data_IF_992824587554
#
_entry.id   IF_992824587554
#
_cell.length_a   1.000
_cell.length_b   1.000
_cell.length_c   1.000
_cell.angle_alpha   90.00
_cell.angle_beta   90.00
_cell.angle_gamma   90.00
#
_symmetry.space_group_name_H-M   'P 1'
#
loop_
_entity.id
_entity.type
_entity.pdbx_description
1 polymer ?
#
# COMPACT_ATOMS: atom_id res chain seq x y z
N UNK A 1 43.31 33.36 -55.50
CA UNK A 1 42.40 32.72 -56.43
C UNK A 1 42.07 32.07 -55.32
N UNK A 2 40.61 32.44 -55.09
CA UNK A 2 39.30 31.97 -54.17
C UNK A 2 38.76 30.68 -55.36
N UNK A 3 38.66 29.39 -55.19
CA UNK A 3 38.13 28.68 -56.11
C UNK A 3 36.67 28.11 -54.81
N UNK A 4 35.60 28.36 -55.64
CA UNK A 4 34.32 28.10 -54.91
C UNK A 4 33.93 26.80 -55.12
N UNK A 5 33.93 25.66 -54.31
CA UNK A 5 33.27 24.40 -54.90
C UNK A 5 31.68 24.21 -53.64
N UNK A 6 30.75 23.56 -54.37
CA UNK A 6 29.54 24.06 -53.97
C UNK A 6 29.48 21.96 -53.78
N UNK A 7 29.05 21.75 -51.93
CA UNK A 7 28.71 20.11 -52.18
C UNK A 7 27.79 19.91 -51.38
N UNK A 8 27.15 19.20 -52.11
CA UNK A 8 25.31 18.74 -51.46
C UNK A 8 25.31 17.89 -50.45
N UNK A 9 26.19 17.46 -49.70
CA UNK A 9 26.16 16.50 -48.65
C UNK A 9 27.45 15.44 -48.25
N UNK A 10 27.83 15.85 -47.25
CA UNK A 10 28.91 14.84 -46.45
C UNK A 10 28.46 14.51 -45.12
N UNK A 11 28.72 12.67 -45.32
CA UNK A 11 28.24 12.15 -43.77
C UNK A 11 29.62 12.11 -43.03
N UNK A 12 29.51 11.97 -41.85
CA UNK A 12 30.40 11.64 -40.89
C UNK A 12 31.17 10.66 -41.58
N UNK A 13 30.92 9.55 -42.14
CA UNK A 13 31.89 8.40 -42.41
C UNK A 13 32.48 9.35 -43.99
N UNK A 14 31.96 9.74 -44.23
CA UNK A 14 32.65 10.15 -45.52
C UNK A 14 33.93 11.33 -45.04
N UNK A 15 33.68 12.43 -44.23
CA UNK A 15 34.87 12.66 -43.64
C UNK A 15 35.87 12.18 -43.16
N UNK A 16 35.79 11.39 -42.52
CA UNK A 16 36.62 10.03 -41.86
C UNK A 16 37.33 9.82 -43.19
N UNK A 17 36.70 8.96 -44.02
CA UNK A 17 37.22 8.50 -45.09
C UNK A 17 38.27 9.40 -45.88
N UNK A 18 37.78 10.67 -46.01
CA UNK A 18 38.61 11.96 -46.63
C UNK A 18 39.85 11.89 -45.48
N UNK A 19 40.12 12.36 -44.53
CA UNK A 19 41.28 12.11 -43.54
C UNK A 19 42.45 11.17 -43.30
N UNK A 20 41.24 9.80 -43.66
CA UNK A 20 42.32 8.20 -43.97
C UNK A 20 42.74 8.95 -45.34
N UNK A 21 42.17 9.09 -46.28
CA UNK A 21 43.04 8.92 -47.66
C UNK A 21 43.87 10.55 -47.77
N UNK A 22 43.60 11.69 -47.77
CA UNK A 22 45.01 12.53 -46.80
C UNK A 22 45.88 12.23 -46.44
N UNK A 23 45.76 11.33 -45.27
CA UNK A 23 47.03 10.40 -44.16
C UNK A 23 47.78 9.14 -45.40
N UNK A 24 47.01 9.28 -46.35
CA UNK A 24 47.58 8.04 -46.78
C UNK A 24 48.91 8.54 -47.58
N UNK A 25 48.55 9.98 -48.65
CA UNK A 25 48.80 10.47 -49.40
C UNK A 25 50.73 11.01 -48.94
N UNK A 26 50.11 11.37 -47.82
CA UNK A 26 51.42 12.11 -46.37
C UNK A 26 50.69 11.69 -45.29
N UNK A 27 51.84 11.05 -44.38
CA UNK A 27 51.36 10.52 -43.23
C UNK A 27 51.91 11.75 -42.04
N UNK A 28 52.77 12.75 -42.72
CA UNK A 28 53.15 13.82 -42.12
C UNK A 28 51.79 15.38 -41.86
N UNK A 29 51.08 14.95 -42.73
CA UNK A 29 49.95 15.87 -43.03
C UNK A 29 49.25 16.16 -41.57
N UNK A 30 49.32 17.46 -40.62
CA UNK A 30 48.51 17.54 -39.82
C UNK A 30 46.98 17.92 -39.52
N UNK A 31 46.20 17.03 -39.68
CA UNK A 31 45.06 17.17 -39.99
C UNK A 31 43.73 18.21 -38.20
N UNK A 32 43.37 18.91 -38.48
CA UNK A 32 43.36 19.87 -37.29
C UNK A 32 41.70 20.52 -37.10
N UNK A 33 40.91 19.76 -36.37
CA UNK A 33 39.65 19.96 -35.94
C UNK A 33 39.50 21.16 -35.23
N UNK A 34 38.65 22.26 -36.05
CA UNK A 34 38.47 23.53 -35.13
C UNK A 34 37.00 23.67 -34.56
N UNK A 35 36.84 23.87 -33.33
CA UNK A 35 35.14 23.87 -32.49
C UNK A 35 35.67 25.15 -32.46
N UNK A 36 34.23 25.52 -32.08
CA UNK A 36 33.90 27.20 -31.91
C UNK A 36 34.45 27.61 -30.42
N UNK A 37 34.77 26.81 -29.26
CA UNK A 37 35.37 27.37 -28.18
C UNK A 37 36.43 26.23 -27.54
N UNK A 38 37.26 25.58 -28.76
CA UNK A 38 38.29 24.80 -28.53
C UNK A 38 39.28 24.07 -29.68
N UNK A 39 40.20 24.02 -29.54
CA UNK A 39 41.28 23.22 -30.99
C UNK A 39 41.49 22.05 -30.41
N UNK A 40 41.21 20.86 -31.23
CA UNK A 40 41.36 19.66 -31.12
C UNK A 40 42.74 19.14 -32.55
N UNK A 41 43.81 19.27 -31.96
CA UNK A 41 44.32 18.69 -32.64
C UNK A 41 44.90 17.12 -32.90
N UNK A 42 44.62 16.62 -34.18
CA UNK A 42 44.73 15.33 -33.79
C UNK A 42 46.03 15.16 -34.71
N UNK A 43 47.40 14.29 -33.66
CA UNK A 43 48.69 14.16 -34.29
C UNK A 43 48.43 12.64 -35.05
N UNK A 44 49.88 12.18 -35.61
CA UNK A 44 49.89 11.28 -36.29
C UNK A 44 49.97 10.54 -35.45
N UNK A 45 50.14 10.36 -34.02
CA UNK A 45 50.14 8.66 -33.20
C UNK A 45 48.97 8.43 -32.40
N UNK A 46 47.48 9.43 -32.78
CA UNK A 46 46.34 9.72 -31.88
C UNK A 46 44.96 8.64 -32.26
N UNK A 47 45.58 7.51 -33.42
CA UNK A 47 44.50 7.01 -34.00
C UNK A 47 44.16 5.43 -33.10
N UNK A 48 44.04 5.36 -31.97
CA UNK A 48 43.82 4.21 -31.05
C UNK A 48 42.85 4.36 -30.02
N UNK A 49 42.62 5.33 -29.66
CA UNK A 49 41.72 6.09 -28.55
C UNK A 49 40.89 6.43 -28.90
N UNK A 50 39.70 6.45 -30.08
CA UNK A 50 37.95 7.21 -30.05
C UNK A 50 37.18 6.25 -30.42
N UNK A 51 37.02 5.16 -29.30
CA UNK A 51 35.70 4.78 -29.07
C UNK A 51 35.09 5.58 -28.12
N UNK A 52 34.46 6.89 -28.42
CA UNK A 52 33.67 6.93 -28.11
C UNK A 52 32.45 6.93 -28.43
N UNK A 53 31.40 5.82 -27.56
CA UNK A 53 30.31 5.59 -26.91
C UNK A 53 29.30 6.71 -27.23
N UNK A 54 29.17 7.44 -28.56
CA UNK A 54 27.74 8.12 -28.59
C UNK A 54 26.85 6.95 -29.39
N UNK A 55 25.71 6.79 -28.43
CA UNK A 55 24.71 5.79 -28.96
C UNK A 55 23.76 7.12 -29.63
N UNK A 56 24.21 8.00 -29.72
CA UNK A 56 23.13 9.01 -31.35
C UNK A 56 23.34 8.39 -32.62
N UNK A 57 22.00 7.77 -33.15
CA UNK A 57 21.96 7.54 -34.56
C UNK A 57 21.59 8.36 -35.38
N UNK A 58 23.14 8.91 -36.61
CA UNK A 58 22.62 9.47 -37.47
C UNK A 58 22.83 10.55 -37.28
N UNK A 59 24.28 11.83 -37.18
CA UNK A 59 24.00 13.24 -37.64
C UNK A 59 24.45 13.09 -38.84
N UNK A 60 23.17 14.04 -39.96
CA UNK A 60 23.26 14.40 -41.12
C UNK A 60 23.96 15.95 -40.96
N UNK A 61 25.40 16.05 -41.79
CA UNK A 61 25.57 17.13 -41.92
C UNK A 61 25.94 17.91 -43.10
N UNK A 62 25.00 19.57 -43.28
CA UNK A 62 25.21 20.24 -44.62
C UNK A 62 26.26 20.93 -44.71
N UNK A 63 26.89 21.38 -45.85
CA UNK A 63 28.36 22.18 -46.34
C UNK A 63 27.70 22.98 -47.02
N UNK A 64 26.77 24.20 -46.06
CA UNK A 64 26.35 25.30 -46.52
C UNK A 64 27.58 26.20 -47.61
N UNK A 65 28.73 26.55 -47.09
CA UNK A 65 29.86 27.39 -48.00
C UNK A 65 31.35 26.52 -48.02
N UNK A 66 31.99 25.95 -48.93
CA UNK A 66 33.54 25.54 -48.66
C UNK A 66 34.21 26.72 -49.30
N UNK A 67 34.82 27.20 -48.13
CA UNK A 67 35.99 28.75 -48.52
C UNK A 67 37.59 27.84 -48.45
N UNK A 68 37.98 27.56 -49.46
CA UNK A 68 39.23 27.39 -49.38
C UNK A 68 40.16 28.49 -49.42
N UNK A 69 41.13 28.85 -48.86
CA UNK A 69 41.61 29.63 -48.03
C UNK A 69 43.50 29.27 -48.34
N UNK A 70 43.96 29.58 -49.44
CA UNK A 70 45.55 29.20 -49.60
C UNK A 70 46.26 30.26 -48.60
N UNK A 71 47.04 29.83 -47.54
CA UNK A 71 47.73 30.76 -46.60
C UNK A 71 49.27 30.11 -46.63
N UNK A 72 50.10 30.22 -47.98
CA UNK A 72 51.22 29.82 -47.75
C UNK A 72 52.13 27.95 -47.23
N UNK A 73 50.84 27.40 -46.81
CA UNK A 73 51.71 26.18 -46.57
C UNK A 73 50.32 25.72 -45.62
N UNK A 74 48.87 26.23 -46.11
CA UNK A 74 47.51 25.62 -45.07
C UNK A 74 46.87 26.03 -46.05
N UNK A 75 45.91 24.68 -45.91
CA UNK A 75 44.69 24.42 -46.66
C UNK A 75 43.27 24.67 -44.99
N UNK A 76 42.39 26.24 -45.27
CA UNK A 76 41.25 25.91 -44.24
C UNK A 76 40.51 25.44 -44.79
N UNK A 77 39.39 24.66 -44.68
CA UNK A 77 38.37 24.55 -44.71
C UNK A 77 37.22 24.81 -43.85
N UNK A 78 36.61 26.05 -43.96
CA UNK A 78 35.71 26.10 -42.78
C UNK A 78 34.19 25.60 -43.56
N UNK A 79 33.20 24.94 -42.27
CA UNK A 79 32.40 24.25 -42.91
C UNK A 79 31.11 24.83 -41.85
N UNK A 80 30.10 25.55 -42.12
CA UNK A 80 28.87 25.53 -41.87
C UNK A 80 28.05 25.08 -41.45
N UNK A 81 27.62 25.07 -40.40
CA UNK A 81 26.68 24.17 -39.25
C UNK A 81 25.17 23.65 -39.99
N UNK A 82 24.84 23.04 -40.45
CA UNK A 82 22.90 23.17 -40.11
C UNK A 82 22.56 22.32 -38.98
N UNK A 83 21.21 22.57 -38.62
CA UNK A 83 20.73 22.88 -37.04
C UNK A 83 20.14 20.94 -36.89
N UNK A 84 20.78 20.37 -35.88
CA UNK A 84 20.16 19.10 -35.64
C UNK A 84 19.11 18.94 -34.58
N UNK A 85 18.23 17.91 -34.70
CA UNK A 85 17.07 18.16 -33.76
C UNK A 85 17.01 16.39 -33.24
N UNK A 86 16.81 16.49 -31.71
CA UNK A 86 17.23 14.96 -31.16
C UNK A 86 15.76 15.11 -29.81
N UNK A 87 15.24 13.85 -29.73
CA UNK A 87 14.51 13.54 -28.86
C UNK A 87 14.73 12.95 -27.61
N UNK A 88 15.14 13.12 -26.38
CA UNK A 88 15.93 12.76 -25.50
C UNK A 88 14.34 11.41 -24.62
N UNK A 89 14.78 10.01 -24.52
CA UNK A 89 13.71 9.30 -23.95
C UNK A 89 13.03 9.57 -22.90
N UNK A 90 13.72 10.08 -22.03
CA UNK A 90 13.31 10.04 -20.21
C UNK A 90 12.70 11.36 -19.91
N UNK A 91 12.75 12.72 -20.74
CA UNK A 91 12.58 13.70 -20.20
C UNK A 91 11.24 14.31 -21.99
N UNK A 92 10.01 14.16 -21.18
CA UNK A 92 9.28 14.64 -21.96
C UNK A 92 9.07 15.34 -23.39
N UNK A 93 8.45 14.53 -24.71
CA UNK A 93 8.48 15.43 -26.41
C UNK A 93 8.95 15.92 -26.34
N UNK A 94 9.67 17.33 -26.21
CA UNK A 94 10.24 18.20 -26.59
C UNK A 94 11.01 18.06 -27.08
N UNK A 95 11.45 18.14 -28.53
CA UNK A 95 12.36 18.43 -29.37
C UNK A 95 13.56 19.65 -28.49
N UNK A 96 14.62 19.15 -28.11
CA UNK A 96 16.04 19.94 -27.34
C UNK A 96 17.18 20.93 -28.90
N UNK A 97 17.22 21.69 -28.94
CA UNK A 97 17.75 22.60 -29.96
C UNK A 97 19.48 21.97 -29.36
N UNK A 98 20.08 21.64 -29.44
CA UNK A 98 21.37 21.74 -28.71
C UNK A 98 22.49 21.91 -30.17
N UNK A 99 23.20 22.35 -29.78
CA UNK A 99 24.54 22.44 -30.81
C UNK A 99 25.05 21.33 -30.50
N UNK A 100 25.27 20.40 -31.89
CA UNK A 100 25.79 19.34 -31.96
C UNK A 100 27.24 19.17 -31.56
N UNK A 101 28.01 18.22 -30.67
CA UNK A 101 29.05 19.15 -30.01
C UNK A 101 30.47 18.98 -30.76
N UNK A 102 30.87 18.37 -31.55
CA UNK A 102 31.31 18.84 -32.56
C UNK A 102 32.13 18.99 -33.95
N UNK A 103 33.04 20.50 -34.25
CA UNK A 103 33.64 20.79 -35.45
C UNK A 103 32.79 21.75 -35.74
N UNK A 104 33.33 22.79 -36.44
CA UNK A 104 32.88 24.26 -37.17
C UNK A 104 34.15 24.00 -38.24
N UNK A 105 34.86 23.52 -37.88
CA UNK A 105 36.25 23.62 -39.72
C UNK A 105 37.55 22.72 -39.60
N UNK A 106 37.73 22.53 -40.70
CA UNK A 106 38.99 21.44 -41.01
C UNK A 106 39.94 22.27 -41.33
N UNK A 107 41.27 22.31 -40.52
CA UNK A 107 42.55 23.01 -40.96
C UNK A 107 43.41 21.86 -41.47
N UNK A 108 43.67 21.78 -42.42
CA UNK A 108 45.21 20.46 -43.17
C UNK A 108 46.19 21.90 -43.49
N UNK A 109 47.06 21.27 -42.60
CA UNK A 109 48.58 22.00 -42.70
C UNK A 109 49.14 20.62 -42.84
N UNK A 110 50.44 21.08 -44.16
CA UNK A 110 51.06 19.96 -45.04
C UNK A 110 52.10 20.75 -46.09
N UNK A 111 52.93 19.73 -46.16
CA UNK A 111 54.39 20.22 -47.42
C UNK A 111 53.48 20.76 -48.79
N UNK A 112 54.13 21.89 -49.84
CA UNK A 112 53.40 21.99 -51.15
C UNK A 112 54.00 20.90 -52.00
N UNK A 113 54.83 19.95 -51.98
CA UNK A 113 54.80 19.01 -52.84
C UNK A 113 53.64 18.33 -53.09
N UNK A 114 52.86 17.82 -52.36
CA UNK A 114 51.59 17.02 -52.62
C UNK A 114 50.11 17.88 -52.41
N UNK A 115 50.00 19.06 -53.00
CA UNK A 115 49.35 19.72 -53.35
C UNK A 115 47.73 19.48 -54.24
N UNK A 116 48.37 18.96 -55.31
CA UNK A 116 47.84 18.70 -56.43
C UNK A 116 46.93 17.15 -55.92
N UNK A 117 47.70 15.74 -55.59
CA UNK A 117 47.41 15.39 -54.93
C UNK A 117 46.24 15.02 -53.82
N UNK A 118 46.70 16.19 -53.15
CA UNK A 118 45.79 16.39 -51.99
C UNK A 118 43.79 16.72 -52.74
N UNK A 119 44.19 17.45 -53.83
CA UNK A 119 42.82 18.61 -54.11
C UNK A 119 42.31 17.29 -55.05
N UNK A 120 43.28 16.72 -56.00
CA UNK A 120 42.35 15.28 -56.38
C UNK A 120 41.97 14.11 -55.67
N UNK A 121 42.28 13.82 -54.24
CA UNK A 121 41.47 13.00 -53.74
C UNK A 121 40.35 13.76 -52.89
N UNK A 122 40.10 15.09 -52.64
CA UNK A 122 39.51 15.94 -51.78
C UNK A 122 38.03 15.69 -52.88
N UNK A 123 38.61 15.93 -54.48
CA UNK A 123 37.73 15.82 -55.70
C UNK A 123 37.13 14.66 -55.82
N UNK A 124 37.83 13.68 -55.76
CA UNK A 124 37.41 12.22 -56.03
C UNK A 124 36.16 11.86 -54.45
N UNK A 125 36.84 12.06 -53.34
CA UNK A 125 35.90 11.90 -52.59
C UNK A 125 34.61 12.54 -52.36
N UNK A 126 34.47 13.54 -52.89
CA UNK A 126 33.39 14.67 -52.49
C UNK A 126 32.78 14.82 -53.48
N UNK A 127 32.80 14.21 -54.67
CA UNK A 127 32.35 14.05 -56.39
C UNK A 127 32.04 14.90 -56.80
N UNK A 128 33.19 15.79 -56.58
CA UNK A 128 33.62 17.23 -57.50
C UNK A 128 33.54 17.37 -59.22
N UNK A 129 32.40 17.73 -59.48
CA UNK A 129 32.19 17.71 -61.25
C UNK A 129 33.42 18.45 -61.28
N UNK A 130 34.16 17.65 -62.58
CA UNK A 130 35.23 17.98 -63.27
C UNK A 130 35.28 19.72 -63.79
N UNK A 131 36.54 20.95 -63.85
CA UNK A 131 36.56 22.05 -64.43
C UNK A 131 36.23 21.96 -65.93
N UNK A 132 35.42 22.88 -66.09
CA UNK A 132 35.44 22.81 -67.38
C UNK A 132 36.79 23.90 -67.84
N UNK A 133 37.25 22.95 -68.26
CA UNK A 133 38.40 23.50 -69.59
C UNK A 133 38.12 23.85 -70.71
N UNK A 134 37.90 25.63 -71.07
CA UNK A 134 38.16 25.71 -72.47
C UNK A 134 39.33 25.24 -73.37
N UNK A 135 39.05 24.58 -74.20
CA UNK A 135 39.83 24.30 -75.53
C UNK A 135 40.07 23.78 -76.83
N UNK A 136 39.95 24.79 -77.76
CA UNK A 136 39.90 24.85 -78.99
C UNK A 136 41.25 25.80 -79.79
N UNK A 137 41.91 25.43 -80.69
CA UNK A 137 41.36 25.08 -82.05
C UNK A 137 42.51 23.86 -82.66
N UNK A 138 41.27 23.15 -83.41
CA UNK A 138 41.52 22.83 -85.37
C UNK A 138 42.69 21.87 -85.85
N UNK A 139 42.76 20.62 -86.76
CA UNK A 139 43.75 20.46 -87.39
C UNK A 139 42.32 20.48 -88.86
N UNK A 140 43.32 20.21 -90.53
CA UNK A 140 42.39 20.83 -91.62
C UNK A 140 41.44 19.94 -92.16
N UNK A 141 40.54 20.81 -93.36
CA UNK A 141 39.39 20.37 -93.57
C UNK A 141 39.33 19.42 -94.63
N UNK A 142 40.20 18.46 -95.32
CA UNK A 142 39.76 17.56 -96.35
C UNK A 142 39.32 16.26 -95.65
N UNK A 143 39.67 16.07 -95.00
CA UNK A 143 39.45 14.53 -93.89
C UNK A 143 38.43 14.74 -92.69
N UNK A 144 38.32 15.90 -92.33
CA UNK A 144 36.93 16.34 -91.43
C UNK A 144 35.45 16.05 -91.93
N UNK A 145 35.29 15.85 -93.55
CA UNK A 145 33.84 15.57 -94.20
C UNK A 145 33.97 14.60 -94.15
N UNK A 146 34.45 13.75 -94.43
CA UNK A 146 34.74 12.20 -94.28
C UNK A 146 34.24 11.25 -92.87
N UNK A 147 34.90 12.28 -91.64
CA UNK A 147 35.04 12.00 -90.65
C UNK A 147 33.71 12.58 -89.99
N UNK A 148 33.20 13.71 -90.26
CA UNK A 148 32.12 14.40 -89.94
C UNK A 148 30.92 13.73 -90.57
N UNK A 149 30.72 12.69 -92.08
CA UNK A 149 30.19 12.47 -92.13
C UNK A 149 29.97 10.71 -91.46
N UNK A 150 30.69 10.31 -90.96
CA UNK A 150 30.96 9.05 -90.43
C UNK A 150 30.67 9.05 -88.84
N UNK A 151 31.19 10.46 -88.16
CA UNK A 151 30.78 11.37 -86.94
C UNK A 151 29.02 11.27 -86.95
N UNK A 152 28.38 11.56 -88.18
CA UNK A 152 27.17 12.06 -87.98
C UNK A 152 26.36 10.50 -88.38
N UNK A 153 26.73 9.90 -89.09
CA UNK A 153 26.28 8.26 -88.61
C UNK A 153 26.29 7.75 -87.89
N UNK A 154 27.77 8.08 -86.99
CA UNK A 154 27.86 7.01 -85.92
C UNK A 154 26.88 8.29 -84.40
N UNK A 155 26.53 9.29 -84.85
CA UNK A 155 26.04 9.78 -83.42
C UNK A 155 24.40 9.95 -84.12
N UNK A 156 24.00 9.86 -85.25
CA UNK A 156 22.50 9.14 -85.13
C UNK A 156 22.53 7.64 -84.68
N UNK A 157 23.87 6.53 -85.16
CA UNK A 157 22.77 5.70 -83.87
C UNK A 157 23.03 5.29 -82.62
N UNK A 158 24.13 6.39 -82.16
CA UNK A 158 23.92 6.62 -80.46
C UNK A 158 22.97 7.40 -80.21
N UNK A 159 22.65 8.41 -80.84
CA UNK A 159 21.02 8.77 -80.31
C UNK A 159 20.07 8.14 -80.03
N UNK A 160 19.97 7.28 -81.07
CA UNK A 160 18.93 6.02 -81.50
C UNK A 160 18.81 4.79 -80.58
N UNK A 161 20.10 4.68 -80.33
CA UNK A 161 20.39 3.56 -79.00
C UNK A 161 20.51 4.50 -77.95
N UNK A 162 20.89 5.14 -77.46
CA UNK A 162 20.51 6.42 -76.43
C UNK A 162 19.14 6.41 -75.85
N UNK A 163 18.18 6.59 -76.90
CA UNK A 163 16.68 6.75 -76.80
C UNK A 163 15.95 5.28 -77.01
N UNK A 164 16.34 3.98 -77.25
CA UNK A 164 15.55 3.25 -76.72
C UNK A 164 16.08 2.57 -75.36
N UNK A 165 17.53 2.61 -75.25
CA UNK A 165 18.18 2.76 -74.01
C UNK A 165 17.67 3.40 -72.58
N UNK A 166 17.05 4.71 -72.85
CA UNK A 166 16.00 5.19 -72.19
C UNK A 166 14.67 4.63 -71.98
N UNK A 167 14.17 4.68 -72.98
CA UNK A 167 12.61 3.70 -73.09
C UNK A 167 12.93 2.51 -72.58
N UNK A 168 13.99 1.40 -72.39
CA UNK A 168 13.69 0.20 -71.53
C UNK A 168 14.29 0.87 -70.02
N UNK A 169 14.93 1.58 -69.79
CA UNK A 169 15.04 2.56 -68.50
C UNK A 169 13.60 2.71 -67.73
N UNK A 170 12.80 3.47 -68.71
CA UNK A 170 12.30 3.88 -67.86
C UNK A 170 10.73 3.04 -67.79
N UNK A 171 10.79 1.71 -68.75
CA UNK A 171 9.98 0.79 -68.57
C UNK A 171 10.05 0.05 -66.98
N UNK A 172 11.25 0.20 -66.80
CA UNK A 172 12.20 -0.80 -65.76
C UNK A 172 11.85 0.14 -64.52
N UNK A 173 11.83 1.64 -64.60
CA UNK A 173 11.86 1.89 -63.68
C UNK A 173 10.29 2.27 -63.36
N UNK A 174 9.43 2.14 -64.47
CA UNK A 174 7.54 2.05 -64.05
C UNK A 174 7.51 0.48 -63.39
N UNK A 175 7.81 -0.60 -63.69
CA UNK A 175 7.79 -2.15 -63.23
C UNK A 175 8.30 -1.79 -62.17
N UNK A 176 9.85 -0.97 -61.51
CA UNK A 176 9.95 -1.17 -59.97
C UNK A 176 9.21 -0.36 -59.03
N UNK A 177 8.60 0.46 -59.82
CA UNK A 177 7.68 1.68 -58.62
C UNK A 177 6.58 1.01 -58.88
N UNK A 178 5.98 0.21 -59.77
CA UNK A 178 4.85 -0.56 -59.58
C UNK A 178 4.76 -1.52 -58.74
N UNK A 179 5.89 -2.62 -58.40
CA UNK A 179 6.29 -3.53 -57.80
C UNK A 179 6.69 -2.88 -56.53
N UNK A 180 7.32 -1.78 -55.72
CA UNK A 180 7.58 -1.14 -54.52
C UNK A 180 6.22 -0.64 -54.39
N UNK A 181 5.53 0.02 -54.95
CA UNK A 181 4.02 0.29 -54.48
C UNK A 181 3.36 -0.39 -53.91
N UNK A 182 3.42 -1.44 -54.49
CA UNK A 182 1.97 -2.90 -54.44
C UNK A 182 3.04 -3.32 -53.61
N UNK A 183 4.05 -3.41 -53.04
CA UNK A 183 4.77 -4.18 -51.96
C UNK A 183 4.79 -3.12 -50.64
N UNK A 184 4.56 -1.94 -50.71
CA UNK A 184 4.08 -0.91 -49.26
C UNK A 184 2.16 -1.21 -49.31
N UNK A 185 1.83 -1.34 -50.51
CA UNK A 185 0.03 -1.59 -49.94
C UNK A 185 0.08 -2.81 -48.99
N UNK A 186 0.52 -3.85 -49.67
CA UNK A 186 0.39 -5.21 -48.66
C UNK A 186 1.02 -5.09 -47.31
N UNK A 187 2.20 -4.40 -47.31
CA UNK A 187 2.48 -4.10 -45.77
C UNK A 187 1.58 -3.21 -45.01
N UNK A 188 1.66 -2.32 -45.48
CA UNK A 188 0.28 -1.17 -44.90
C UNK A 188 -0.88 -1.92 -44.48
N UNK A 189 -1.35 -2.59 -45.50
CA UNK A 189 -2.63 -3.62 -45.27
C UNK A 189 -2.45 -4.68 -43.91
N UNK A 190 -1.19 -5.19 -44.51
CA UNK A 190 -0.94 -6.58 -43.15
C UNK A 190 -1.03 -5.70 -41.47
N UNK A 191 -0.07 -4.81 -41.74
CA UNK A 191 -0.18 -3.86 -40.40
C UNK A 191 -1.55 -3.13 -39.69
N UNK A 192 -2.01 -2.77 -40.34
CA UNK A 192 -3.45 -2.56 -40.24
C UNK A 192 -4.46 -2.92 -39.66
N UNK A 193 -4.38 -4.56 -40.12
CA UNK A 193 -4.91 -5.99 -39.97
C UNK A 193 -4.42 -6.14 -38.89
N UNK A 194 -3.08 -6.41 -38.53
CA UNK A 194 -2.45 -6.78 -36.77
C UNK A 194 -2.71 -5.77 -35.56
N UNK A 195 -2.84 -4.50 -36.49
CA UNK A 195 -3.01 -3.23 -35.86
C UNK A 195 -4.79 -4.09 -34.62
N UNK A 196 -5.77 -3.90 -35.85
CA UNK A 196 -6.94 -4.20 -35.78
C UNK A 196 -6.86 -5.41 -34.58
N UNK A 197 -6.46 -6.29 -34.91
CA UNK A 197 -6.57 -7.69 -33.98
C UNK A 197 -5.96 -7.23 -32.75
N UNK A 198 -4.51 -6.91 -32.69
CA UNK A 198 -4.02 -6.52 -31.20
C UNK A 198 -5.20 -5.20 -30.43
N UNK A 199 -5.69 -4.31 -31.16
CA UNK A 199 -6.35 -3.63 -30.05
C UNK A 199 -7.74 -4.70 -29.92
N UNK A 200 -8.49 -5.87 -30.28
CA UNK A 200 -9.30 -6.47 -30.50
C UNK A 200 -8.52 -7.27 -29.02
N UNK A 201 -8.13 -7.93 -28.97
CA UNK A 201 -7.40 -8.30 -28.03
C UNK A 201 -7.19 -7.82 -26.14
N UNK A 202 -6.34 -6.50 -26.78
CA UNK A 202 -6.78 -5.95 -25.40
C UNK A 202 -7.77 -5.29 -25.42
N UNK A 203 -9.19 -5.56 -25.93
CA UNK A 203 -10.31 -4.60 -25.35
C UNK A 203 -10.83 -6.03 -25.02
N UNK A 204 -10.51 -7.15 -25.27
CA UNK A 204 -10.89 -8.23 -24.59
C UNK A 204 -10.57 -8.45 -23.70
N UNK A 205 -9.27 -8.59 -23.11
CA UNK A 205 -8.75 -8.42 -21.70
C UNK A 205 -8.97 -7.64 -21.18
N UNK A 206 -9.02 -6.29 -21.16
CA UNK A 206 -9.88 -5.54 -20.47
C UNK A 206 -11.03 -5.89 -19.86
N UNK A 207 -12.03 -5.96 -20.57
CA UNK A 207 -13.48 -6.47 -20.62
C UNK A 207 -13.53 -7.52 -19.39
N UNK A 208 -12.68 -8.70 -19.59
CA UNK A 208 -12.07 -9.82 -18.54
C UNK A 208 -11.39 -9.53 -17.29
N UNK A 209 -10.89 -8.60 -17.33
CA UNK A 209 -9.93 -7.69 -16.14
C UNK A 209 -11.32 -7.29 -15.39
N UNK A 210 -12.33 -6.21 -15.87
CA UNK A 210 -13.14 -5.78 -15.25
C UNK A 210 -14.05 -6.07 -14.30
N UNK A 211 -14.32 -7.58 -15.36
CA UNK A 211 -15.21 -8.63 -14.80
C UNK A 211 -14.49 -8.98 -13.66
N UNK A 212 -13.32 -9.66 -13.65
CA UNK A 212 -12.67 -10.15 -12.72
C UNK A 212 -12.69 -9.08 -11.44
N UNK A 213 -12.55 -8.03 -11.78
CA UNK A 213 -12.01 -7.00 -10.41
C UNK A 213 -13.61 -6.29 -9.46
N UNK A 214 -14.64 -6.36 -10.51
CA UNK A 214 -15.86 -6.37 -9.62
C UNK A 214 -16.23 -8.10 -9.04
N UNK A 215 -15.99 -9.19 -9.77
CA UNK A 215 -15.97 -10.55 -9.14
C UNK A 215 -15.29 -10.38 -7.50
N UNK A 216 -14.06 -9.81 -7.67
CA UNK A 216 -12.89 -9.76 -6.49
C UNK A 216 -13.48 -8.39 -5.62
N UNK A 217 -13.76 -7.67 -6.03
CA UNK A 217 -14.97 -6.30 -5.20
C UNK A 217 -16.19 -6.68 -4.26
N UNK A 218 -16.97 -7.66 -5.41
CA UNK A 218 -18.03 -8.53 -3.88
C UNK A 218 -17.64 -9.06 -3.09
N UNK A 219 -16.60 -10.30 -3.26
CA UNK A 219 -16.32 -10.93 -2.94
C UNK A 219 -15.24 -10.52 -0.92
N UNK A 220 -14.75 -9.24 -1.74
CA UNK A 220 -14.01 -8.53 -0.40
C UNK A 220 -14.86 -8.36 0.75
N UNK A 221 -15.49 -7.07 -0.30
CA UNK A 221 -16.81 -6.43 0.98
C UNK A 221 -17.20 -7.97 1.83
N UNK A 222 -17.07 -8.79 1.21
CA UNK A 222 -18.07 -10.06 1.96
C UNK A 222 -17.17 -10.58 3.23
N UNK A 223 -15.96 -10.72 2.81
CA UNK A 223 -15.19 -11.36 3.32
C UNK A 223 -14.57 -10.61 4.58
N UNK A 224 -14.65 -9.34 4.40
CA UNK A 224 -14.07 -8.42 5.54
C UNK A 224 -15.45 -8.24 6.24
N UNK A 225 -16.58 -7.96 5.97
CA UNK A 225 -17.91 -7.98 6.43
C UNK A 225 -17.52 -9.18 7.36
N UNK A 226 -17.58 -10.53 7.06
CA UNK A 226 -17.38 -11.92 7.77
C UNK A 226 -16.20 -11.70 8.89
N UNK A 227 -14.92 -11.34 8.47
CA UNK A 227 -13.98 -10.76 9.29
C UNK A 227 -14.09 -9.85 10.14
N UNK A 228 -15.07 -8.98 10.42
CA UNK A 228 -15.03 -8.08 11.45
C UNK A 228 -16.35 -8.59 12.15
N UNK A 229 -16.90 -9.75 11.37
CA UNK A 229 -17.97 -10.50 12.34
C UNK A 229 -17.40 -10.91 13.39
N UNK A 230 -16.22 -12.31 12.50
CA UNK A 230 -15.83 -12.98 13.17
C UNK A 230 -14.38 -12.39 14.65
N UNK A 231 -14.24 -11.63 14.35
CA UNK A 231 -13.13 -10.66 14.95
C UNK A 231 -14.19 -10.01 16.40
N UNK A 232 -15.39 -9.30 15.88
CA UNK A 232 -16.11 -9.50 17.35
C UNK A 232 -16.75 -10.10 17.92
N UNK A 233 -16.86 -11.05 17.66
CA UNK A 233 -17.38 -12.21 17.71
C UNK A 233 -16.47 -12.99 18.83
N UNK A 234 -15.06 -12.73 18.15
CA UNK A 234 -14.04 -13.64 18.77
C UNK A 234 -13.46 -12.79 20.10
N UNK A 235 -13.51 -11.44 19.89
CA UNK A 235 -13.09 -10.42 20.89
C UNK A 235 -14.05 -10.28 21.87
N UNK A 236 -15.54 -10.71 21.69
CA UNK A 236 -16.26 -10.87 22.48
C UNK A 236 -16.41 -12.43 23.43
N UNK A 237 -15.92 -13.65 22.86
CA UNK A 237 -15.87 -14.35 23.10
C UNK A 237 -13.86 -14.90 24.19
N UNK A 238 -13.32 -13.89 24.04
CA UNK A 238 -12.22 -13.79 24.47
C UNK A 238 -11.91 -13.23 25.58
N UNK A 239 -13.06 -12.39 25.31
CA UNK A 239 -13.67 -11.62 26.57
C UNK A 239 -14.57 -12.58 27.58
N UNK A 240 -15.45 -13.00 27.18
CA UNK A 240 -16.33 -13.89 27.85
C UNK A 240 -16.50 -15.77 27.84
N UNK A 241 -16.02 -16.11 27.04
CA UNK A 241 -16.01 -17.38 27.28
C UNK A 241 -14.70 -17.93 28.61
N UNK A 242 -13.98 -17.19 29.05
CA UNK A 242 -13.29 -17.57 30.54
C UNK A 242 -12.80 -16.86 31.21
N UNK A 243 -14.43 -16.92 32.28
CA UNK A 243 -14.12 -16.56 33.51
C UNK A 243 -13.68 -15.16 33.74
N UNK A 244 -13.22 -14.45 32.73
CA UNK A 244 -12.09 -13.24 32.80
C UNK A 244 -12.79 -12.10 34.08
N UNK A 245 -14.11 -12.22 34.05
CA UNK A 245 -14.78 -11.38 35.08
C UNK A 245 -14.62 -12.38 36.78
N UNK A 246 -15.12 -13.77 36.59
CA UNK A 246 -15.38 -14.86 37.88
C UNK A 246 -13.51 -14.91 37.93
N UNK A 247 -12.80 -14.89 37.27
CA UNK A 247 -11.29 -15.36 37.63
C UNK A 247 -10.32 -13.84 37.77
N UNK A 248 -10.80 -12.62 37.83
CA UNK A 248 -10.22 -11.61 37.89
C UNK A 248 -11.54 -10.98 39.53
N UNK A 249 -12.84 -11.95 39.61
CA UNK A 249 -13.58 -11.93 40.99
C UNK A 249 -12.97 -13.17 41.91
N UNK A 250 -12.32 -14.16 41.60
CA UNK A 250 -11.72 -15.06 42.29
C UNK A 250 -10.81 -14.15 43.30
N UNK A 251 -9.67 -13.85 42.86
CA UNK A 251 -8.44 -12.98 43.66
C UNK A 251 -9.07 -12.04 44.17
N UNK A 252 -9.82 -11.23 44.00
CA UNK A 252 -10.74 -10.27 45.25
C UNK A 252 -11.46 -10.78 45.81
N UNK A 253 -12.28 -12.13 46.06
CA UNK A 253 -13.14 -12.76 46.87
C UNK A 253 -11.62 -13.52 47.84
N UNK A 254 -11.00 -14.29 47.42
CA UNK A 254 -9.98 -14.93 47.77
C UNK A 254 -9.19 -14.33 49.14
N UNK A 255 -9.02 -12.69 49.16
CA UNK A 255 -8.16 -12.51 50.36
C UNK A 255 -9.40 -11.99 51.01
N UNK A 256 -10.17 -11.70 51.21
CA UNK A 256 -11.85 -11.39 51.67
C UNK A 256 -11.98 -12.48 52.44
N UNK A 257 -12.58 -13.97 51.88
CA UNK A 257 -12.37 -14.77 52.47
C UNK A 257 -11.60 -15.10 53.28
N UNK A 258 -10.46 -14.94 53.50
CA UNK A 258 -8.73 -15.46 54.18
C UNK A 258 -8.94 -14.47 54.69
N UNK A 259 -9.32 -13.36 55.04
CA UNK A 259 -9.50 -12.36 55.91
C UNK A 259 -10.63 -12.56 57.03
N UNK A 260 -11.55 -12.71 56.47
CA UNK A 260 -12.52 -13.60 57.42
C UNK A 260 -12.13 -14.48 58.26
N UNK A 261 -11.84 -15.58 57.34
CA UNK A 261 -11.44 -16.80 58.01
C UNK A 261 -10.38 -16.27 59.46
N UNK A 262 -9.49 -15.64 59.24
CA UNK A 262 -8.20 -15.42 60.18
C UNK A 262 -8.65 -14.42 60.92
N UNK A 263 -10.02 -13.66 60.70
CA UNK A 263 -10.74 -12.79 61.88
C UNK A 263 -11.17 -14.17 63.05
N UNK A 264 -12.07 -14.78 62.26
CA UNK A 264 -12.72 -16.41 63.05
C UNK A 264 -11.81 -16.38 63.40
N UNK A 265 -10.28 -16.96 63.16
CA UNK A 265 -9.12 -17.48 63.91
C UNK A 265 -8.64 -17.25 65.04
N UNK A 266 -8.35 -15.74 64.90
CA UNK A 266 -7.88 -14.43 65.66
C UNK A 266 -9.01 -14.42 67.33
N UNK A 267 -10.36 -14.79 66.69
CA UNK A 267 -11.40 -14.73 67.86
C UNK A 267 -11.70 -16.09 68.50
N UNK A 268 -11.01 -17.47 68.13
CA UNK A 268 -11.18 -18.60 68.22
C UNK A 268 -9.85 -18.63 69.32
N UNK A 269 -8.75 -17.52 68.96
CA UNK A 269 -7.46 -18.21 69.33
C UNK A 269 -7.27 -17.21 71.29
N UNK A 270 -8.08 -16.23 70.62
CA UNK A 270 -8.71 -15.03 71.84
C UNK A 270 -9.33 -15.77 72.86
N UNK A 271 -10.17 -16.16 72.24
CA UNK A 271 -11.38 -17.61 73.29
C UNK A 271 -10.53 -18.67 74.03
N UNK A 272 -9.65 -19.30 73.33
CA UNK A 272 -8.70 -19.97 73.34
C UNK A 272 -8.00 -19.60 74.71
N UNK A 273 -7.04 -18.76 74.48
CA UNK A 273 -5.81 -18.21 75.53
C UNK A 273 -6.72 -18.12 77.24
N UNK A 274 -8.12 -17.61 76.86
CA UNK A 274 -8.94 -17.03 78.16
C UNK A 274 -9.42 -18.59 79.38
N UNK A 275 -9.63 -19.33 78.10
CA UNK A 275 -9.56 -20.36 78.63
C UNK A 275 -8.97 -21.69 79.38
N UNK A 276 -7.70 -21.18 78.75
CA UNK A 276 -6.37 -21.72 79.34
C UNK A 276 -5.91 -21.55 80.47
N UNK A 277 -6.01 -19.87 80.78
CA UNK A 277 -5.58 -18.80 81.60
C UNK A 277 -6.83 -19.50 83.10
N UNK A 278 -8.35 -19.39 82.54
CA UNK A 278 -9.03 -19.66 83.56
C UNK A 278 -8.83 -21.32 84.25
N UNK A 279 -8.18 -22.14 83.58
CA UNK A 279 -7.81 -23.27 83.45
C UNK A 279 -6.71 -23.80 84.80
N UNK A 280 -5.93 -22.68 84.65
CA UNK A 280 -4.53 -22.81 85.23
C UNK A 280 -4.65 -22.20 87.02
N UNK A 281 -5.82 -21.13 86.68
CA UNK A 281 -5.98 -20.20 87.98
C UNK A 281 -6.74 -21.13 88.42
N UNK A 282 -7.83 -22.06 87.94
CA UNK A 282 -8.25 -22.84 89.11
C UNK A 282 -7.90 -24.22 89.66
N UNK A 283 -6.43 -24.63 88.95
CA UNK A 283 -5.95 -26.10 89.48
C UNK A 283 -5.06 -25.00 90.34
N UNK A 284 -4.41 -24.06 90.67
CA UNK A 284 -3.86 -23.18 91.44
C UNK A 284 -4.53 -22.95 92.78
N UNK A 285 -5.49 -22.63 92.33
CA UNK A 285 -6.51 -22.40 93.98
C UNK A 285 -7.02 -23.26 94.27
N UNK A 286 -6.85 -24.46 93.71
CA UNK A 286 -7.59 -26.10 94.54
C UNK A 286 -5.95 -26.19 94.82
N UNK A 287 -4.88 -26.34 94.79
CA UNK A 287 -3.56 -26.25 95.15
C UNK A 287 -3.83 -25.85 96.59
N UNK A 288 -3.89 -24.47 96.18
CA UNK A 288 -3.63 -23.75 97.25
C UNK A 288 -4.23 -23.69 98.49
N UNK A 289 -5.80 -24.58 98.19
CA UNK A 289 -7.06 -24.91 98.74
C UNK A 289 -6.65 -26.33 99.83
N UNK A 290 -6.08 -27.51 99.55
CA UNK A 290 -5.15 -28.34 100.00
C UNK A 290 -5.00 -28.11 101.48
N UNK A 291 -5.44 -28.80 102.98
CA UNK A 291 -5.08 -28.71 104.07
C UNK A 291 -3.81 -28.76 104.99
N UNK A 292 -2.43 -28.16 104.10
CA UNK A 292 -1.19 -28.33 104.36
C UNK A 292 -0.51 -27.11 104.26
N UNK A 293 -0.75 -26.22 103.93
CA UNK A 293 0.36 -24.54 103.48
C UNK A 293 0.16 -23.10 104.57
N UNK A 294 0.56 -23.02 105.35
CA UNK A 294 0.13 -21.96 106.56
C UNK A 294 0.55 -20.10 106.01
N UNK A 295 0.61 -19.93 104.28
CA UNK A 295 1.47 -18.73 104.47
C UNK A 295 0.69 -18.15 103.22
N UNK A 296 -0.48 -18.18 102.00
CA UNK A 296 -1.06 -17.51 101.04
C UNK A 296 -2.56 -17.04 101.86
N UNK A 297 -3.06 -16.40 102.90
CA UNK A 297 -4.31 -16.02 102.81
C UNK A 297 -4.31 -14.50 103.02
N UNK A 298 -3.88 -13.77 102.13
CA UNK A 298 -4.19 -12.46 101.40
C UNK A 298 -4.14 -11.91 100.53
N UNK A 299 -4.60 -12.99 99.39
CA UNK A 299 -4.30 -12.78 98.02
C UNK A 299 -5.47 -12.04 98.09
N UNK A 300 -5.94 -10.50 98.34
CA UNK A 300 -7.26 -9.85 98.14
C UNK A 300 -8.17 -10.42 96.91
N UNK A 301 -9.09 -11.15 97.56
CA UNK A 301 -10.54 -11.38 96.82
C UNK A 301 -11.54 -10.57 96.27
N UNK A 302 -10.97 -9.15 96.77
CA UNK A 302 -11.84 -8.02 96.03
C UNK A 302 -11.42 -7.17 94.95
N UNK A 303 -10.65 -7.92 94.60
CA UNK A 303 -10.14 -7.43 93.07
C UNK A 303 -10.47 -8.69 91.96
N UNK A 304 -10.24 -10.05 92.63
CA UNK A 304 -10.70 -10.87 91.92
C UNK A 304 -12.28 -10.88 90.83
N UNK A 305 -13.13 -10.23 91.39
CA UNK A 305 -14.27 -9.99 90.95
C UNK A 305 -14.79 -9.25 89.96
N UNK A 306 -13.70 -7.83 90.35
CA UNK A 306 -13.28 -6.49 89.25
C UNK A 306 -13.06 -7.48 87.78
N UNK A 307 -11.79 -8.08 88.18
CA UNK A 307 -11.45 -8.65 87.09
C UNK A 307 -11.88 -9.41 85.84
N UNK A 308 -12.41 -10.39 86.75
CA UNK A 308 -13.66 -11.41 86.15
C UNK A 308 -14.59 -10.39 85.64
N UNK A 309 -15.28 -9.63 86.11
CA UNK A 309 -15.89 -8.39 85.17
C UNK A 309 -15.88 -7.52 83.95
N UNK A 310 -14.35 -7.25 84.28
CA UNK A 310 -13.60 -6.52 83.18
C UNK A 310 -12.96 -7.43 81.83
N UNK A 311 -12.92 -8.75 82.34
CA UNK A 311 -12.20 -9.60 80.95
C UNK A 311 -13.69 -10.31 80.55
N UNK A 312 -15.01 -10.16 81.11
CA UNK A 312 -16.26 -10.77 80.48
C UNK A 312 -16.77 -9.61 79.46
N UNK A 313 -16.52 -8.33 79.97
CA UNK A 313 -17.07 -7.17 79.51
C UNK A 313 -16.07 -6.73 78.08
N UNK A 314 -15.18 -6.71 78.32
CA UNK A 314 -13.40 -6.84 77.23
C UNK A 314 -14.00 -8.16 75.96
N UNK A 315 -14.32 -9.37 76.29
CA UNK A 315 -14.76 -10.06 75.52
C UNK A 315 -16.21 -9.70 74.38
N UNK A 316 -17.27 -9.81 75.55
CA UNK A 316 -18.49 -9.70 75.13
C UNK A 316 -18.00 -7.87 73.78
N UNK A 317 -17.73 -6.95 74.32
CA UNK A 317 -16.88 -6.23 73.06
C UNK A 317 -16.02 -6.35 71.98
N UNK A 318 -15.22 -7.54 72.53
CA UNK A 318 -14.64 -8.09 71.06
C UNK A 318 -15.33 -8.80 70.03
N UNK A 319 -16.26 -9.59 70.68
CA UNK A 319 -17.31 -10.28 70.15
C UNK A 319 -17.91 -9.76 69.31
N UNK A 320 -18.46 -8.30 70.21
CA UNK A 320 -19.60 -7.81 69.31
C UNK A 320 -18.93 -6.72 67.78
N UNK A 321 -17.48 -6.60 68.41
CA UNK A 321 -16.73 -5.96 67.45
C UNK A 321 -16.17 -6.95 66.01
N UNK A 322 -16.27 -8.23 66.26
CA UNK A 322 -15.33 -8.78 65.29
C UNK A 322 -16.84 -9.21 64.38
N UNK A 323 -18.13 -9.66 64.90
CA UNK A 323 -19.05 -9.64 64.62
C UNK A 323 -19.68 -8.50 63.32
N UNK A 324 -19.51 -7.56 64.14
CA UNK A 324 -19.97 -6.50 63.35
C UNK A 324 -18.92 -6.21 61.86
N UNK A 325 -17.43 -6.81 62.15
CA UNK A 325 -16.76 -6.20 60.75
C UNK A 325 -16.83 -7.39 59.91
N UNK A 326 -17.55 -8.64 60.55
CA UNK A 326 -17.88 -9.65 59.53
C UNK A 326 -19.26 -9.38 58.61
N UNK A 327 -20.17 -8.32 59.47
CA UNK A 327 -21.05 -8.34 58.58
C UNK A 327 -20.94 -7.14 57.74
N UNK A 328 -20.07 -6.55 58.15
CA UNK A 328 -19.67 -4.94 57.34
C UNK A 328 -19.02 -6.18 55.41
N UNK A 329 -18.23 -6.50 56.21
CA UNK A 329 -17.49 -7.52 54.62
C UNK A 329 -18.71 -8.08 54.10
N UNK A 330 -19.34 -8.58 54.96
CA UNK A 330 -20.64 -9.54 53.59
C UNK A 330 -21.22 -9.01 53.29
N UNK A 331 -21.56 -7.68 53.91
CA UNK A 331 -22.21 -6.33 53.28
C UNK A 331 -22.20 -6.05 52.07
N UNK A 332 -20.48 -5.65 52.39
CA UNK A 332 -19.94 -4.98 51.01
C UNK A 332 -19.72 -6.16 49.45
N UNK A 333 -19.08 -7.08 50.18
CA UNK A 333 -19.00 -8.42 49.09
C UNK A 333 -20.11 -8.78 48.35
N UNK A 334 -21.05 -8.71 49.18
CA UNK A 334 -22.62 -8.98 48.40
C UNK A 334 -23.32 -7.73 47.10
N UNK A 335 -22.63 -6.20 48.30
CA UNK A 335 -23.07 -5.52 47.24
C UNK A 335 -22.36 -5.51 45.69
N UNK A 336 -20.77 -5.53 46.11
CA UNK A 336 -19.70 -5.71 44.72
C UNK A 336 -20.14 -6.96 43.92
N UNK A 337 -20.36 -8.01 44.49
CA UNK A 337 -21.38 -9.09 43.53
C UNK A 337 -22.08 -8.77 42.71
N UNK A 338 -23.13 -8.29 43.32
CA UNK A 338 -24.65 -7.59 42.21
C UNK A 338 -24.26 -6.73 41.60
N UNK A 339 -23.39 -5.16 41.55
CA UNK A 339 -22.60 -4.48 40.81
C UNK A 339 -21.86 -5.63 39.47
N UNK A 340 -20.82 -6.43 39.77
CA UNK A 340 -20.71 -7.36 38.84
C UNK A 340 -21.54 -8.44 37.77
N UNK A 341 -22.15 -9.14 38.83
CA UNK A 341 -23.51 -9.69 38.04
C UNK A 341 -24.06 -8.75 37.41
N UNK A 342 -24.83 -7.25 37.26
CA UNK A 342 -25.19 -6.32 36.59
C UNK A 342 -24.51 -5.61 34.95
N UNK A 343 -22.89 -5.91 35.72
CA UNK A 343 -22.34 -5.41 34.42
C UNK A 343 -22.35 -6.61 33.00
N UNK A 344 -21.98 -7.64 34.16
CA UNK A 344 -22.07 -8.95 33.28
C UNK A 344 -22.68 -9.08 32.04
N UNK A 345 -24.72 -8.85 32.89
CA UNK A 345 -25.70 -9.06 32.03
C UNK A 345 -25.92 -8.11 31.16
N UNK A 346 -25.65 -6.87 31.07
CA UNK A 346 -25.61 -5.75 30.48
C UNK A 346 -24.56 -5.72 29.30
N UNK A 347 -23.32 -6.58 29.49
CA UNK A 347 -22.57 -6.93 28.27
C UNK A 347 -23.39 -8.26 27.65
N UNK A 348 -23.69 -9.13 28.27
CA UNK A 348 -24.06 -10.00 27.24
C UNK A 348 -25.38 -9.74 26.61
N UNK A 349 -26.31 -8.26 26.96
CA UNK A 349 -27.51 -7.60 26.47
C UNK A 349 -26.71 -6.70 25.43
N UNK A 350 -25.28 -6.26 25.52
CA UNK A 350 -25.28 -5.38 24.49
C UNK A 350 -24.43 -6.51 23.43
N UNK A 351 -24.02 -7.72 23.46
CA UNK A 351 -23.69 -8.54 22.99
C UNK A 351 -25.08 -9.10 21.69
N UNK A 352 -25.66 -9.51 22.28
CA UNK A 352 -26.77 -9.69 21.99
C UNK A 352 -27.50 -9.03 20.41
N UNK A 353 -27.41 -7.04 21.04
CA UNK A 353 -28.22 -6.73 20.38
C UNK A 353 -27.08 -5.89 19.25
N UNK A 354 -25.77 -6.18 19.43
CA UNK A 354 -24.78 -6.08 18.52
C UNK A 354 -24.75 -7.15 17.53
N UNK A 355 -25.41 -8.63 17.59
CA UNK A 355 -25.76 -9.61 16.89
C UNK A 355 -27.09 -9.03 15.94
N UNK A 356 -28.36 -9.17 16.61
CA UNK A 356 -29.33 -8.33 16.38
C UNK A 356 -29.20 -7.27 15.34
N UNK A 357 -28.27 -5.97 15.70
CA UNK A 357 -28.01 -4.67 14.83
C UNK A 357 -27.08 -5.81 13.58
N UNK A 358 -26.27 -6.24 13.79
CA UNK A 358 -25.64 -7.10 12.69
C UNK A 358 -26.26 -7.89 11.58
N UNK A 359 -27.26 -8.79 12.24
CA UNK A 359 -28.12 -9.25 11.03
C UNK A 359 -29.15 -8.43 10.12
N UNK A 360 -29.48 -7.38 10.94
CA UNK A 360 -30.51 -6.19 10.05
C UNK A 360 -29.92 -5.55 9.37
N UNK A 361 -29.13 -5.14 9.74
CA UNK A 361 -27.87 -4.29 8.67
C UNK A 361 -27.34 -5.67 7.38
N UNK A 362 -26.81 -6.84 7.95
CA UNK A 362 -26.80 -7.78 6.91
C UNK A 362 -27.94 -8.52 5.86
N UNK A 363 -29.02 -8.47 6.09
CA UNK A 363 -30.67 -8.60 5.48
C UNK A 363 -30.72 -7.20 4.42
N UNK A 364 -30.97 -6.10 5.78
CA UNK A 364 -30.73 -5.28 4.51
C UNK A 364 -30.47 -5.00 2.91
N UNK A 365 -28.66 -5.14 3.44
CA UNK A 365 -27.38 -5.22 2.18
C UNK A 365 -27.89 -6.06 1.57
N UNK A 366 -28.31 -7.60 1.96
CA UNK A 366 -28.24 -8.47 0.60
C UNK A 366 -29.67 -8.47 0.06
N UNK A 367 -30.87 -7.84 0.95
CA UNK A 367 -32.10 -7.88 0.22
C UNK A 367 -32.30 -6.91 -0.81
N UNK A 368 -30.92 -5.51 -0.70
CA UNK A 368 -30.64 -4.50 -1.69
C UNK A 368 -29.99 -5.72 -2.68
N UNK A 369 -29.09 -6.24 -2.49
CA UNK A 369 -28.20 -6.48 -3.32
C UNK A 369 -28.61 -7.77 -4.37
N UNK A 370 -29.78 -8.42 -4.00
CA UNK A 370 -30.34 -9.35 -4.69
C UNK A 370 -31.76 -9.08 -5.53
N UNK A 371 -32.58 -7.25 -5.29
CA UNK A 371 -33.22 -6.72 -5.82
C UNK A 371 -34.59 -7.10 -5.08
N UNK A 372 -34.62 -8.15 -4.32
CA UNK A 372 -35.50 -8.15 -3.13
C UNK A 372 -35.92 -7.23 -2.65
N UNK A 373 -37.59 -7.56 -1.92
CA UNK A 373 -38.19 -5.85 -1.88
C UNK A 373 -37.19 -6.69 0.27
N UNK A 374 -36.78 -5.60 0.59
CA UNK A 374 -35.70 -5.75 1.69
C UNK A 374 -36.47 -6.47 2.76
N UNK A 375 -35.65 -6.51 4.00
CA UNK A 375 -36.16 -7.17 4.96
C UNK A 375 -38.25 -6.69 5.55
N UNK A 376 -39.21 -7.71 5.71
CA UNK A 376 -39.82 -7.07 6.29
C UNK A 376 -40.01 -6.14 6.96
N UNK A 377 -40.80 -5.15 6.75
CA UNK A 377 -40.83 -4.13 7.87
C UNK A 377 -41.34 -4.27 9.70
N UNK A 378 -42.19 -5.34 9.51
CA UNK A 378 -42.83 -5.91 10.85
C UNK A 378 -41.20 -6.78 11.14
N UNK A 379 -39.95 -7.01 10.64
CA UNK A 379 -38.61 -7.69 11.11
C UNK A 379 -37.61 -6.56 11.68
N UNK A 380 -37.68 -5.58 11.16
CA UNK A 380 -36.92 -5.02 11.08
C UNK A 380 -37.40 -4.13 12.65
N UNK A 381 -38.64 -3.74 13.04
CA UNK A 381 -39.21 -3.20 13.96
C UNK A 381 -39.04 -4.10 15.30
N UNK A 382 -39.29 -5.55 14.81
CA UNK A 382 -38.98 -6.33 16.39
C UNK A 382 -37.48 -6.33 16.73
N UNK A 383 -36.67 -6.55 15.65
CA UNK A 383 -35.29 -6.58 15.79
C UNK A 383 -34.53 -5.57 16.15
N UNK A 384 -34.63 -4.29 15.86
CA UNK A 384 -34.57 -3.05 16.31
C UNK A 384 -34.87 -2.29 17.43
N UNK A 385 -35.96 -2.95 18.08
CA UNK A 385 -37.64 -2.36 18.99
C UNK A 385 -36.33 -2.70 20.27
N UNK A 386 -36.09 -1.94 21.31
CA UNK A 386 -34.64 -2.35 22.43
C UNK A 386 -33.43 -2.32 22.00
N UNK A 387 -32.98 -2.11 20.78
CA UNK A 387 -32.02 -2.23 20.59
C UNK A 387 -30.45 -0.98 21.22
N UNK A 388 -29.62 -1.67 21.98
CA UNK A 388 -28.88 -0.65 23.07
C UNK A 388 -30.00 0.18 24.07
N UNK A 389 -31.02 -0.13 24.42
CA UNK A 389 -32.27 0.38 25.45
C UNK A 389 -30.88 0.40 26.57
N UNK A 390 -30.13 1.44 27.10
CA UNK A 390 -29.53 1.37 28.10
C UNK A 390 -30.30 0.91 29.69
N UNK A 391 -30.31 -0.24 30.01
CA UNK A 391 -31.03 -0.45 31.28
C UNK A 391 -30.96 1.05 32.47
N UNK A 392 -30.64 2.27 32.48
CA UNK A 392 -30.76 3.04 32.88
C UNK A 392 -31.19 4.42 32.21
N UNK A 393 -32.41 3.94 31.67
CA UNK A 393 -33.13 4.88 31.14
C UNK A 393 -33.92 4.85 32.67
N UNK A 394 -33.99 5.65 33.58
CA UNK A 394 -34.78 5.81 34.38
C UNK A 394 -36.09 6.26 34.42
N UNK A 395 -37.04 5.62 33.76
CA UNK A 395 -38.40 5.47 34.02
C UNK A 395 -39.02 5.70 35.96
N UNK A 396 -38.97 6.89 36.13
CA UNK A 396 -39.12 7.05 37.05
C UNK A 396 -40.49 6.73 38.33
N UNK A 397 -40.56 5.31 37.67
CA UNK A 397 -42.05 4.64 38.11
C UNK A 397 -42.40 3.61 37.80
N UNK A 398 -41.88 2.91 39.03
CA UNK A 398 -42.69 1.26 39.06
C UNK A 398 -42.10 -0.20 39.06
N UNK A 399 -40.73 -0.14 38.12
CA UNK A 399 -40.46 -1.57 37.91
C UNK A 399 -39.10 -2.34 38.98
N UNK A 400 -38.99 -1.42 40.04
CA UNK A 400 -38.50 -2.15 41.29
C UNK A 400 -40.32 -2.75 42.14
N UNK A 401 -41.42 -1.62 41.55
CA UNK A 401 -42.56 -2.93 42.44
C UNK A 401 -43.44 -3.57 41.62
N UNK A 402 -42.67 -4.12 40.58
CA UNK A 402 -43.11 -5.06 39.88
C UNK A 402 -42.22 -6.02 40.14
N UNK A 403 -40.92 -5.95 40.18
CA UNK A 403 -39.64 -7.27 40.25
C UNK A 403 -39.98 -7.49 41.22
N UNK A 404 -40.22 -6.52 42.46
CA UNK A 404 -40.63 -7.32 44.10
C UNK A 404 -41.95 -7.90 44.01
N UNK A 405 -42.64 -7.43 43.68
CA UNK A 405 -43.82 -7.75 43.67
C UNK A 405 -44.32 -9.62 42.94
N UNK A 406 -43.68 -9.27 42.08
CA UNK A 406 -43.69 -10.92 41.11
C UNK A 406 -43.08 -11.62 42.23
N UNK A 407 -41.60 -11.22 42.55
CA UNK A 407 -41.28 -12.27 43.37
C UNK A 407 -41.28 -12.50 44.96
N UNK A 408 -42.36 -11.44 45.24
CA UNK A 408 -42.69 -12.14 46.76
C UNK A 408 -44.19 -12.52 46.20
N UNK A 409 -44.71 -12.75 44.60
CA UNK A 409 -45.61 -13.68 44.10
C UNK A 409 -44.82 -14.90 44.14
N UNK A 410 -43.67 -15.28 43.41
CA UNK A 410 -43.14 -16.18 43.16
C UNK A 410 -42.55 -16.60 44.12
N UNK A 411 -42.13 -16.67 45.64
CA UNK A 411 -41.67 -16.66 46.92
C UNK A 411 -42.57 -16.95 47.43
N UNK A 412 -43.79 -16.81 47.17
CA UNK A 412 -45.04 -17.64 48.28
C UNK A 412 -45.72 -18.40 47.39
N UNK A 413 -45.59 -18.55 45.82
CA UNK A 413 -46.20 -19.18 45.22
C UNK A 413 -45.85 -20.74 45.76
N UNK A 414 -46.31 -21.85 46.46
CA UNK A 414 -45.81 -23.10 46.69
C UNK A 414 -45.28 -24.06 45.44
N UNK A 415 -45.90 -23.93 43.85
CA UNK A 415 -45.25 -24.23 42.85
C UNK A 415 -45.81 -23.37 41.42
N UNK A 416 -45.12 -23.30 40.22
CA UNK A 416 -45.42 -22.86 39.50
C UNK A 416 -44.77 -24.00 38.03
N UNK A 417 -46.47 -24.12 37.85
CA UNK A 417 -46.12 -25.15 36.36
C UNK A 417 -46.32 -24.66 35.51
N UNK A 418 -45.35 -24.28 34.51
CA UNK A 418 -45.15 -23.72 33.13
C UNK A 418 -45.89 -24.73 32.44
N UNK A 419 -47.04 -25.05 31.88
CA UNK A 419 -47.54 -26.14 30.45
C UNK A 419 -47.18 -25.11 29.33
N UNK A 420 -47.94 -25.86 28.01
CA UNK A 420 -47.85 -25.76 26.47
C UNK A 420 -49.17 -24.35 26.56
N UNK A 421 -49.52 -24.46 27.21
CA UNK A 421 -50.61 -23.47 27.53
C UNK A 421 -51.35 -22.28 28.63
N UNK A 422 -50.01 -22.26 29.22
CA UNK A 422 -49.38 -21.26 29.63
C UNK A 422 -48.98 -21.45 30.98
N UNK A 423 -48.98 -20.26 31.83
CA UNK A 423 -48.15 -20.12 33.63
C UNK A 423 -49.29 -20.42 34.34
N UNK A 424 -49.74 -21.73 34.88
CA UNK A 424 -50.33 -21.51 36.08
C UNK A 424 -49.79 -21.76 37.35
N UNK A 425 -49.95 -20.50 38.39
CA UNK A 425 -49.33 -20.43 39.69
C UNK A 425 -50.56 -20.95 40.59
N UNK A 426 -50.05 -22.65 41.18
CA UNK A 426 -50.88 -22.99 42.47
C UNK A 426 -50.48 -22.29 44.04
N UNK A 427 -51.29 -21.56 44.07
CA UNK A 427 -50.80 -21.09 45.28
C UNK A 427 -51.92 -21.79 46.69
N UNK A 428 -50.67 -22.01 47.58
CA UNK A 428 -51.48 -23.19 48.66
C UNK A 428 -51.51 -22.32 49.43
N UNK A 429 -53.19 -22.55 50.31
CA UNK A 429 -54.25 -21.79 51.58
C UNK A 429 -53.43 -20.95 52.46
N UNK A 430 -52.18 -21.74 52.47
CA UNK A 430 -50.99 -21.13 53.52
C UNK A 430 -50.71 -19.65 53.20
N UNK A 431 -50.42 -19.34 51.87
CA UNK A 431 -49.70 -18.35 51.26
C UNK A 431 -50.88 -17.18 51.43
N UNK A 432 -52.24 -17.87 50.37
CA UNK A 432 -53.55 -16.98 50.80
C UNK A 432 -53.62 -16.02 52.09
N UNK A 433 -53.32 -17.12 53.16
CA UNK A 433 -53.90 -16.66 54.20
C UNK A 433 -52.49 -15.57 54.88
N UNK A 434 -51.23 -15.42 54.15
CA UNK A 434 -50.36 -14.90 54.72
C UNK A 434 -50.78 -13.63 53.78
N UNK A 435 -50.77 -13.83 52.71
CA UNK A 435 -50.73 -12.54 51.50
C UNK A 435 -52.21 -11.59 52.16
N UNK A 436 -53.30 -11.95 52.66
CA UNK A 436 -54.32 -11.21 53.25
C UNK A 436 -53.62 -10.56 54.54
N UNK A 437 -52.98 -11.27 55.64
CA UNK A 437 -52.62 -10.30 56.72
C UNK A 437 -52.05 -9.63 56.37
N UNK A 438 -51.01 -9.42 55.03
CA UNK A 438 -50.59 -8.32 54.69
C UNK A 438 -51.22 -6.73 54.24
N UNK A 439 -51.87 -7.33 53.47
CA UNK A 439 -53.09 -6.15 52.56
C UNK A 439 -53.86 -5.67 54.01
N UNK A 440 -54.06 -6.58 55.05
CA UNK A 440 -55.16 -5.98 56.30
C UNK A 440 -53.79 -5.44 57.22
N UNK A 441 -52.88 -5.00 56.96
CA UNK A 441 -51.60 -4.60 57.87
C UNK A 441 -50.85 -2.72 56.86
N UNK A 442 -51.20 -3.05 55.89
CA UNK A 442 -50.62 -2.19 54.94
C UNK A 442 -52.06 -1.35 54.46
N UNK A 443 -53.52 -1.87 54.71
CA UNK A 443 -54.41 -1.11 54.82
C UNK A 443 -54.73 -0.07 56.17
N UNK A 444 -53.85 -0.56 56.89
CA UNK A 444 -54.33 0.31 58.41
C UNK A 444 -53.11 0.71 58.49
N UNK A 445 -51.61 1.03 57.96
CA UNK A 445 -50.86 1.80 57.69
C UNK A 445 -51.51 3.47 57.06
#
# INVERSE_FOLDING_TARGET
>A
MSVAYEIQRASDGALLQLVDAIREIDPATLVTFTAQDENISIGPNDGANWEGRSTYTEATYYIENLSIKDQSNSFVFEFHRAETWFAMPNIGTRWHRAPAPFVDGLKIEGPRYHREAILAAIAAELELGPPELNSDPRPPVDVTQKLLAQVAAAAGRVVEHTAERQRDLDGYRGQLEDQASAALERKTAELVREHENAMKALAERESQLNVRLQGVDDRSNTHVRRALQSQMANLSDTGLDGNLLARSAKPFFLPIAIAAVAIVVVVALIWFEQRFLASTNATIAAIASGEGAPAVKSIQVNNLTRDLLFTQLRIAVQTLGAGALVWYILRVATSRYQQISRWENELHRFRLDTERAGFLVEGELEGRKNGEFGLPELMVERFSRGLFSSSHQDDGGSDDQIGSTLGHLLGRAAAVKIGTDGVSVDIDKGGLKKARKDIEKDVAE
#
